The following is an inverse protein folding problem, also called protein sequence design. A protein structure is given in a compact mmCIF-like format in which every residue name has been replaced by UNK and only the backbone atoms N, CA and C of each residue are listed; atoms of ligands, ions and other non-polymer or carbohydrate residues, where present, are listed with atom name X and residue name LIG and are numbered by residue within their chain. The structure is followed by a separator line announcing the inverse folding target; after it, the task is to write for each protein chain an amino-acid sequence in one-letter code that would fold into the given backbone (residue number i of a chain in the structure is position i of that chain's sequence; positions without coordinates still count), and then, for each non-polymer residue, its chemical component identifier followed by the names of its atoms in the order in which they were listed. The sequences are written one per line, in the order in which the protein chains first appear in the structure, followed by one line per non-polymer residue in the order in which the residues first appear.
data_IF_375474376886
#
_entry.id   IF_375474376886
#
_cell.length_a   1.000
_cell.length_b   1.000
_cell.length_c   1.000
_cell.angle_alpha   90.00
_cell.angle_beta   90.00
_cell.angle_gamma   90.00
#
_symmetry.space_group_name_H-M   'P 1'
#
loop_
_entity.id
_entity.type
_entity.pdbx_description
1 polymer ?
#
# COMPACT_ATOMS: atom_id res chain seq x y z
N UNK A 1 53.23 -49.71 21.30
CA UNK A 1 53.15 -48.58 21.28
C UNK A 1 52.06 -48.36 19.77
N UNK A 2 51.19 -47.95 20.31
CA UNK A 2 49.98 -46.79 19.37
C UNK A 2 49.30 -45.71 19.70
N UNK A 3 49.34 -44.57 19.14
CA UNK A 3 49.22 -43.57 19.76
C UNK A 3 47.81 -42.98 18.97
N UNK A 4 46.82 -42.77 20.46
CA UNK A 4 45.63 -42.07 20.16
C UNK A 4 45.50 -40.84 19.95
N UNK A 5 45.36 -40.78 18.62
CA UNK A 5 45.27 -39.31 17.83
C UNK A 5 43.40 -39.01 18.39
N UNK A 6 43.37 -37.96 18.64
CA UNK A 6 42.24 -37.04 19.37
C UNK A 6 41.81 -36.15 18.16
N UNK A 7 41.18 -36.21 17.08
CA UNK A 7 40.50 -35.07 16.09
C UNK A 7 39.56 -34.40 17.02
N UNK A 8 39.90 -33.13 17.21
CA UNK A 8 38.63 -32.13 17.53
C UNK A 8 38.18 -31.76 16.05
N UNK A 9 37.16 -31.62 16.05
CA UNK A 9 36.13 -31.18 14.79
C UNK A 9 35.93 -29.89 15.26
N UNK A 10 35.99 -28.58 14.07
CA UNK A 10 35.73 -27.94 14.71
C UNK A 10 34.62 -27.61 14.75
N UNK A 11 33.37 -26.88 15.66
CA UNK A 11 32.43 -26.74 15.56
C UNK A 11 31.64 -25.11 14.89
N UNK A 12 30.82 -25.79 13.66
CA UNK A 12 30.90 -24.45 12.38
C UNK A 12 29.73 -23.91 13.64
N UNK A 13 29.65 -22.58 13.81
CA UNK A 13 29.02 -21.70 14.33
C UNK A 13 28.00 -20.69 12.94
N UNK A 14 26.79 -22.15 13.14
CA UNK A 14 25.76 -21.31 11.88
C UNK A 14 25.72 -19.83 12.20
N UNK A 15 26.15 -18.95 11.59
CA UNK A 15 24.73 -17.89 12.03
C UNK A 15 23.42 -17.83 11.19
N UNK A 16 22.77 -17.55 11.96
CA UNK A 16 21.11 -17.58 11.33
C UNK A 16 21.39 -16.46 10.62
N UNK A 17 21.46 -16.49 9.78
CA UNK A 17 21.14 -15.54 8.73
C UNK A 17 19.68 -15.28 8.91
N UNK A 18 19.42 -14.04 9.15
CA UNK A 18 17.90 -13.66 9.16
C UNK A 18 17.07 -13.88 8.11
N UNK A 19 16.26 -14.96 7.67
CA UNK A 19 15.29 -15.13 6.65
C UNK A 19 14.94 -13.89 5.91
N UNK A 20 15.10 -13.75 4.66
CA UNK A 20 14.44 -12.97 3.67
C UNK A 20 13.09 -12.73 3.81
N UNK A 21 12.34 -11.83 4.56
CA UNK A 21 10.98 -11.47 4.03
C UNK A 21 10.37 -11.72 2.74
N UNK A 22 9.44 -12.70 2.88
CA UNK A 22 9.00 -13.14 1.21
C UNK A 22 7.82 -11.88 1.18
N UNK A 23 8.02 -11.34 -0.13
CA UNK A 23 7.46 -10.64 -0.17
C UNK A 23 5.93 -11.12 -1.40
N UNK A 24 5.16 -11.46 -0.81
CA UNK A 24 3.91 -11.96 -1.60
C UNK A 24 3.52 -11.08 -2.34
N UNK A 25 3.65 -10.67 -3.99
CA UNK A 25 3.42 -9.50 -4.61
C UNK A 25 2.25 -8.90 -4.75
N UNK A 26 2.07 -7.68 -3.59
CA UNK A 26 1.21 -6.74 -3.80
C UNK A 26 0.82 -5.85 -5.14
N UNK A 27 -0.01 -5.43 -5.80
CA UNK A 27 -0.34 -4.76 -7.35
C UNK A 27 0.41 -3.60 -7.10
N UNK A 28 0.61 -2.81 -5.54
CA UNK A 28 1.56 -1.85 -5.28
C UNK A 28 3.18 -1.80 -4.76
N UNK A 29 3.72 -0.74 -5.31
CA UNK A 29 5.05 -0.88 -5.12
C UNK A 29 4.93 0.49 -4.34
N UNK A 30 5.74 0.35 -2.72
CA UNK A 30 5.92 2.11 -1.97
C UNK A 30 7.10 2.53 -2.43
N UNK A 31 7.51 4.24 -2.05
CA UNK A 31 8.57 4.67 -2.22
C UNK A 31 9.66 4.06 -1.00
N UNK A 32 10.84 3.77 -1.48
CA UNK A 32 11.64 3.05 -1.06
C UNK A 32 11.84 1.69 -0.67
N UNK A 33 10.84 0.94 -1.31
CA UNK A 33 10.45 -0.31 -1.68
C UNK A 33 11.11 -1.00 -2.91
N UNK A 34 11.83 -2.31 -3.44
CA UNK A 34 12.15 -2.25 -4.42
C UNK A 34 11.49 -3.81 -4.32
N UNK A 35 11.73 -4.09 -5.37
CA UNK A 35 11.01 -5.04 -5.86
C UNK A 35 11.96 -6.60 -6.48
N UNK A 36 12.54 -6.46 -5.33
CA UNK A 36 13.29 -7.76 -5.45
C UNK A 36 12.82 -9.41 -6.12
N UNK A 37 13.53 -10.28 -6.41
CA UNK A 37 13.58 -11.20 -7.36
C UNK A 37 12.92 -12.68 -7.42
N UNK A 38 12.30 -12.44 -5.93
CA UNK A 38 11.31 -13.27 -5.55
C UNK A 38 9.93 -12.96 -5.94
N UNK A 39 9.83 -12.07 -6.22
CA UNK A 39 8.45 -11.15 -6.93
C UNK A 39 7.39 -11.36 -8.38
N UNK A 40 7.70 -11.87 -9.44
CA UNK A 40 8.89 -12.27 -9.73
C UNK A 40 9.41 -11.62 -10.83
N UNK A 41 10.61 -11.22 -10.98
CA UNK A 41 11.20 -11.25 -12.56
C UNK A 41 12.74 -11.95 -12.21
N UNK A 42 13.90 -13.02 -12.21
CA UNK A 42 14.87 -13.55 -11.84
C UNK A 42 15.85 -13.55 -12.77
N UNK A 43 17.29 -12.78 -12.29
CA UNK A 43 18.42 -13.31 -12.45
C UNK A 43 19.46 -12.61 -11.15
N UNK A 44 19.68 -12.93 -10.29
CA UNK A 44 21.14 -12.72 -9.18
C UNK A 44 20.14 -11.78 -8.04
N UNK A 45 20.65 -11.42 -7.24
CA UNK A 45 20.75 -10.38 -6.16
C UNK A 45 20.71 -9.10 -6.52
N UNK A 46 20.11 -8.45 -7.02
CA UNK A 46 19.80 -6.86 -7.43
C UNK A 46 18.58 -6.81 -7.72
N UNK A 47 18.71 -5.08 -7.11
CA UNK A 47 17.46 -4.47 -7.35
C UNK A 47 16.82 -4.10 -8.36
N UNK A 48 16.09 -5.18 -9.21
CA UNK A 48 15.74 -4.88 -10.49
C UNK A 48 14.90 -3.48 -10.90
N UNK A 49 13.40 -3.42 -9.59
CA UNK A 49 12.77 -2.03 -10.22
C UNK A 49 12.89 -1.55 -8.71
N UNK A 50 12.96 0.15 -8.51
CA UNK A 50 12.75 1.03 -7.40
C UNK A 50 11.93 1.95 -7.66
N UNK A 51 11.00 2.68 -6.62
CA UNK A 51 10.11 3.54 -6.11
C UNK A 51 11.13 4.31 -6.12
N UNK A 52 11.68 5.62 -6.79
CA UNK A 52 12.54 6.69 -5.67
C UNK A 52 11.88 7.36 -4.42
N UNK A 53 12.31 8.72 -3.86
CA UNK A 53 11.80 9.36 -2.83
C UNK A 53 11.19 10.66 -3.53
N UNK A 54 11.43 10.63 -4.70
CA UNK A 54 11.14 12.25 -5.54
C UNK A 54 10.06 11.23 -7.11
N UNK A 55 9.51 10.22 -6.56
CA UNK A 55 8.65 9.78 -7.66
C UNK A 55 8.52 9.41 -9.15
N UNK A 56 10.40 9.11 -8.96
CA UNK A 56 11.15 8.51 -9.96
C UNK A 56 10.68 6.64 -10.33
N UNK A 57 10.51 6.10 -11.17
CA UNK A 57 10.15 4.83 -11.05
C UNK A 57 12.06 4.35 -12.06
N UNK A 58 12.49 3.71 -11.42
CA UNK A 58 13.57 3.12 -12.41
C UNK A 58 13.90 2.09 -12.63
N UNK A 59 14.35 1.27 -13.76
CA UNK A 59 14.87 -0.04 -13.82
C UNK A 59 16.34 -0.26 -13.68
N UNK A 60 16.93 -1.41 -13.04
CA UNK A 60 18.67 -1.41 -13.09
C UNK A 60 18.87 -2.71 -13.33
N UNK A 61 20.05 -2.58 -14.18
CA UNK A 61 20.52 -3.80 -14.35
C UNK A 61 21.12 -4.99 -13.24
N UNK A 62 21.38 -5.76 -13.69
CA UNK A 62 21.99 -6.80 -12.54
C UNK A 62 23.73 -6.74 -11.95
N UNK A 63 24.26 -5.01 -12.52
CA UNK A 63 25.56 -4.90 -11.90
C UNK A 63 24.78 -3.38 -11.34
N UNK A 64 23.53 -2.82 -11.11
CA UNK A 64 23.24 -1.62 -10.24
C UNK A 64 23.44 -0.45 -11.40
N UNK A 65 23.76 -0.96 -12.37
CA UNK A 65 23.15 0.39 -13.64
C UNK A 65 22.01 1.10 -14.36
N UNK A 66 21.99 1.93 -14.54
CA UNK A 66 20.19 2.15 -14.69
C UNK A 66 19.78 1.65 -16.11
N UNK A 67 19.13 0.86 -16.70
CA UNK A 67 18.15 0.62 -17.61
C UNK A 67 17.37 1.57 -18.36
N UNK A 68 16.26 2.08 -17.56
CA UNK A 68 15.38 2.92 -17.76
C UNK A 68 14.79 3.71 -16.82
N UNK A 69 14.66 4.96 -16.32
CA UNK A 69 13.98 5.93 -15.62
C UNK A 69 12.54 5.87 -16.73
N UNK A 70 11.33 6.40 -15.38
CA UNK A 70 10.18 7.05 -16.42
C UNK A 70 10.41 8.92 -15.96
N UNK A 71 11.21 9.15 -15.75
CA UNK A 71 11.57 10.83 -15.92
C UNK A 71 10.57 11.54 -14.88
N UNK A 72 9.71 10.90 -14.61
CA UNK A 72 8.91 11.52 -13.62
C UNK A 72 9.88 11.89 -12.45
N UNK A 73 9.60 13.32 -11.81
CA UNK A 73 10.14 13.81 -10.91
C UNK A 73 9.34 14.67 -10.13
N UNK A 74 9.14 14.83 -8.73
CA UNK A 74 8.39 15.88 -7.56
C UNK A 74 9.17 16.05 -6.48
N UNK A 75 8.68 16.60 -5.52
CA UNK A 75 9.44 16.84 -4.61
C UNK A 75 9.90 15.76 -3.87
N UNK A 76 10.81 15.93 -3.14
CA UNK A 76 10.58 14.70 -1.83
C UNK A 76 9.45 14.44 -0.77
N UNK A 77 9.19 12.82 -1.32
CA UNK A 77 8.21 12.49 -0.31
C UNK A 77 7.88 10.52 -0.34
N UNK A 78 7.01 10.36 0.09
CA UNK A 78 6.38 9.33 -0.31
C UNK A 78 5.42 8.93 -0.92
N UNK A 79 5.67 7.76 -2.12
CA UNK A 79 5.01 7.65 -3.23
C UNK A 79 4.49 6.19 -3.54
N UNK A 80 3.59 6.03 -4.60
CA UNK A 80 2.99 4.67 -4.66
C UNK A 80 2.94 4.40 -5.94
N UNK A 81 3.40 3.49 -6.73
CA UNK A 81 3.36 3.03 -7.90
C UNK A 81 2.46 1.58 -7.94
N UNK A 82 1.14 2.06 -8.73
CA UNK A 82 0.09 1.23 -8.75
C UNK A 82 -0.40 0.24 -9.80
N UNK A 83 -0.34 -0.71 -10.40
CA UNK A 83 -0.97 -1.63 -11.05
C UNK A 83 -2.40 -1.18 -11.27
N UNK A 84 -2.86 -0.41 -12.06
CA UNK A 84 -4.09 0.22 -12.15
C UNK A 84 -5.07 -0.95 -13.05
N UNK A 85 -6.63 -1.22 -12.63
CA UNK A 85 -7.56 -2.43 -13.18
C UNK A 85 -7.57 -2.27 -14.89
N UNK A 86 -7.35 -1.05 -15.44
CA UNK A 86 -7.05 -0.85 -16.97
C UNK A 86 -5.97 -1.39 -17.52
N UNK A 87 -4.99 -1.87 -16.13
CA UNK A 87 -3.51 -2.13 -17.04
C UNK A 87 -1.98 -1.34 -17.26
N UNK A 88 -2.62 0.16 -16.86
CA UNK A 88 -1.62 0.96 -16.43
C UNK A 88 -1.04 1.22 -15.24
N UNK A 89 0.55 0.91 -15.37
CA UNK A 89 1.25 1.32 -13.99
C UNK A 89 0.93 2.82 -13.83
N UNK A 90 0.78 3.10 -12.53
CA UNK A 90 0.53 4.26 -12.53
C UNK A 90 1.32 4.64 -11.59
N UNK A 91 2.17 5.99 -10.97
CA UNK A 91 2.88 6.13 -10.44
C UNK A 91 2.41 7.73 -9.50
N UNK A 92 1.87 7.62 -7.73
CA UNK A 92 1.02 8.51 -7.22
C UNK A 92 2.01 8.89 -6.33
N UNK A 93 1.54 10.37 -6.04
CA UNK A 93 2.67 11.04 -4.82
C UNK A 93 2.50 12.38 -5.18
N UNK A 94 3.59 12.99 -3.58
CA UNK A 94 3.55 12.49 -2.27
C UNK A 94 2.36 12.10 -1.36
N UNK A 95 2.74 11.34 -0.51
CA UNK A 95 1.39 10.70 0.55
C UNK A 95 0.44 12.10 1.11
N UNK A 96 -0.12 12.37 1.22
CA UNK A 96 -1.05 13.85 1.34
C UNK A 96 -2.06 13.02 2.71
N UNK A 97 -2.49 12.41 2.97
CA UNK A 97 -3.07 11.69 4.28
C UNK A 97 -2.53 10.19 4.78
N UNK A 98 -2.60 10.13 5.76
CA UNK A 98 -2.73 8.75 6.62
C UNK A 98 -3.18 8.47 7.85
N UNK A 99 -4.46 7.07 7.59
CA UNK A 99 -4.76 6.67 8.85
C UNK A 99 -3.27 5.82 9.51
N UNK A 100 -3.10 5.99 11.46
CA UNK A 100 -2.31 5.41 12.07
C UNK A 100 -2.97 4.31 12.88
N UNK A 101 -2.55 3.13 12.52
CA UNK A 101 -3.45 2.17 13.55
C UNK A 101 -2.83 1.79 15.39
N UNK A 102 -2.12 3.01 15.32
CA UNK A 102 -1.32 2.47 16.86
C UNK A 102 -2.04 4.06 17.38
N UNK A 103 -3.07 4.58 17.60
CA UNK A 103 -3.42 5.50 17.91
C UNK A 103 -4.53 5.25 18.74
N UNK A 104 -4.47 5.40 20.20
CA UNK A 104 -5.67 4.94 21.13
C UNK A 104 -7.32 5.16 20.58
N UNK A 105 -7.78 3.81 20.51
CA UNK A 105 -9.01 4.09 19.74
C UNK A 105 -9.47 2.63 19.63
N UNK A 106 -9.62 1.73 20.63
CA UNK A 106 -10.44 -0.01 20.75
C UNK A 106 -10.89 -0.34 19.54
N UNK A 107 -10.33 -0.82 18.66
CA UNK A 107 -10.50 -1.88 17.31
C UNK A 107 -9.53 -2.66 17.12
N UNK A 108 -9.69 -3.91 17.79
CA UNK A 108 -8.87 -5.02 17.64
C UNK A 108 -9.83 -6.67 16.99
N UNK A 109 -9.02 -6.89 15.75
CA UNK A 109 -9.71 -8.16 16.07
C UNK A 109 -8.15 -9.18 15.43
N UNK A 110 -8.06 -10.21 15.67
CA UNK A 110 -7.19 -11.33 15.26
C UNK A 110 -7.65 -12.20 14.10
N UNK A 111 -6.92 -11.99 12.51
CA UNK A 111 -7.29 -12.51 11.69
C UNK A 111 -6.45 -13.84 11.31
N UNK A 112 -6.63 -14.82 11.15
CA UNK A 112 -5.76 -16.33 10.22
C UNK A 112 -6.38 -16.89 9.33
N UNK A 113 -5.18 -17.35 8.01
CA UNK A 113 -5.98 -17.45 6.48
C UNK A 113 -6.40 -16.10 5.75
N UNK A 114 -5.70 -15.58 5.19
CA UNK A 114 -6.27 -14.43 4.39
C UNK A 114 -5.47 -14.17 2.65
N UNK A 115 -6.13 -15.30 1.67
CA UNK A 115 -5.49 -15.08 0.60
C UNK A 115 -5.50 -13.41 -0.04
N UNK A 116 -5.28 -13.21 -1.11
CA UNK A 116 -5.46 -11.64 -1.65
C UNK A 116 -6.97 -10.97 -2.03
N UNK A 117 -6.59 -9.78 -1.32
CA UNK A 117 -7.34 -8.92 -0.82
C UNK A 117 -7.95 -7.65 -1.45
N UNK A 118 -8.69 -7.32 -1.75
CA UNK A 118 -9.15 -5.49 -2.33
C UNK A 118 -8.60 -4.40 -1.61
N UNK A 119 -7.27 -4.19 -1.64
CA UNK A 119 -6.88 -3.37 -0.83
C UNK A 119 -7.02 -1.67 -0.76
N UNK A 120 -7.14 -1.23 -2.52
CA UNK A 120 -7.52 -0.24 -3.15
C UNK A 120 -8.30 0.73 -2.86
N UNK A 121 -8.65 2.29 -3.18
CA UNK A 121 -10.17 2.92 -3.36
C UNK A 121 -9.22 3.90 -3.95
N UNK A 122 -9.78 4.25 -5.56
CA UNK A 122 -9.34 5.33 -5.99
C UNK A 122 -10.60 6.54 -6.37
N UNK A 123 -10.16 7.70 -6.65
CA UNK A 123 -10.51 8.93 -6.61
C UNK A 123 -11.64 8.55 -7.51
N UNK A 124 -13.41 9.15 -7.07
CA UNK A 124 -14.28 8.80 -7.76
C UNK A 124 -15.24 7.41 -6.97
N UNK A 125 -14.20 6.54 -6.59
CA UNK A 125 -15.16 5.23 -6.42
C UNK A 125 -15.42 5.16 -4.83
N UNK A 126 -16.10 4.67 -4.42
CA UNK A 126 -17.35 4.54 -3.52
C UNK A 126 -17.24 3.61 -2.43
N UNK A 127 -17.32 3.35 -1.82
CA UNK A 127 -16.89 2.22 -0.24
C UNK A 127 -18.34 2.27 0.43
N UNK A 128 -19.37 1.66 -0.07
CA UNK A 128 -20.86 2.32 0.36
C UNK A 128 -20.81 0.80 2.26
N UNK A 129 -21.93 1.17 2.29
CA UNK A 129 -21.88 0.51 4.26
C UNK A 129 -21.79 -0.85 4.09
N UNK A 130 -21.12 -1.59 4.84
CA UNK A 130 -20.34 -2.87 5.14
C UNK A 130 -19.66 -3.47 4.26
N UNK A 131 -19.03 -2.51 3.25
CA UNK A 131 -17.85 -2.15 2.14
C UNK A 131 -16.33 -2.30 3.06
N UNK A 132 -15.60 -2.77 2.79
CA UNK A 132 -14.02 -3.05 3.18
C UNK A 132 -12.87 -3.14 2.10
N UNK A 133 -12.12 -2.17 2.67
CA UNK A 133 -10.73 -2.56 2.22
C UNK A 133 -9.77 -3.35 3.06
N UNK A 134 -8.92 -4.39 2.55
CA UNK A 134 -8.80 -5.94 3.27
C UNK A 134 -7.34 -6.01 3.33
N UNK A 135 -6.01 -5.94 3.99
CA UNK A 135 -4.65 -5.89 4.27
C UNK A 135 -4.03 -6.67 4.74
N UNK A 136 -3.67 -8.01 4.61
CA UNK A 136 -3.60 -9.04 6.30
C UNK A 136 -4.28 -9.30 6.98
N UNK A 137 -4.00 -8.69 8.07
CA UNK A 137 -4.69 -8.79 9.67
C UNK A 137 -5.31 -7.71 9.28
N UNK A 138 -5.93 -6.78 8.77
CA UNK A 138 -5.95 -5.35 8.72
C UNK A 138 -7.05 -5.46 7.89
N UNK A 139 -8.47 -4.51 8.23
CA UNK A 139 -9.42 -4.12 7.39
C UNK A 139 -10.03 -3.21 7.83
N UNK A 140 -10.46 -2.03 6.87
CA UNK A 140 -10.94 -0.75 6.88
C UNK A 140 -12.30 -0.74 6.36
N UNK A 141 -13.26 -0.67 7.35
CA UNK A 141 -14.56 -0.95 6.84
C UNK A 141 -15.47 0.14 6.70
N UNK A 142 -16.53 0.99 5.69
CA UNK A 142 -17.24 1.82 6.02
C UNK A 142 -18.69 1.22 6.54
N UNK A 143 -18.77 0.87 8.15
CA UNK A 143 -19.76 0.58 9.13
C UNK A 143 -20.93 0.95 8.32
N UNK A 144 -22.35 0.18 8.72
CA UNK A 144 -23.54 0.79 8.29
C UNK A 144 -24.65 1.85 9.75
N UNK A 145 -23.74 1.33 10.46
CA UNK A 145 -23.97 3.05 11.67
C UNK A 145 -23.06 4.12 10.91
N UNK A 146 -22.98 4.58 10.08
CA UNK A 146 -21.73 5.56 9.87
C UNK A 146 -20.60 5.68 10.10
N UNK A 147 -20.45 4.87 11.02
CA UNK A 147 -18.43 4.74 11.42
C UNK A 147 -17.47 3.96 11.01
N UNK A 148 -16.69 4.89 10.66
CA UNK A 148 -15.50 4.02 9.82
C UNK A 148 -14.34 3.63 10.71
N UNK A 149 -14.06 2.30 10.39
CA UNK A 149 -12.98 1.84 11.35
C UNK A 149 -12.12 0.90 10.61
N UNK A 150 -11.12 1.27 11.20
CA UNK A 150 -9.68 0.49 10.66
C UNK A 150 -9.45 -0.61 11.98
N UNK A 151 -9.49 -2.04 11.73
CA UNK A 151 -9.49 -3.05 12.63
C UNK A 151 -8.04 -3.71 12.45
N UNK A 152 -6.92 -4.33 13.18
CA UNK A 152 -6.06 -4.80 13.08
C UNK A 152 -4.55 -4.83 14.11
N UNK A 153 -5.06 -3.27 14.17
CA UNK A 153 -3.57 -2.76 14.92
C UNK A 153 -3.86 -3.45 16.18
N UNK A 154 -2.87 -2.84 16.72
CA UNK A 154 -2.40 -3.07 18.54
C UNK A 154 -3.68 -2.08 19.49
N UNK A 155 -4.10 -0.86 18.86
CA UNK A 155 -4.92 -0.02 19.50
C UNK A 155 -6.47 0.28 18.40
N UNK A 156 -5.82 0.01 17.08
CA UNK A 156 -7.18 0.40 16.01
C UNK A 156 -7.23 2.18 15.61
N UNK A 157 -8.40 2.02 15.03
CA UNK A 157 -8.71 3.70 14.47
C UNK A 157 -10.12 3.85 13.84
N UNK A 158 -10.76 4.47 14.25
CA UNK A 158 -11.93 5.11 14.00
C UNK A 158 -12.70 6.47 13.68
N UNK A 159 -13.39 6.93 12.97
CA UNK A 159 -14.01 8.17 12.79
C UNK A 159 -14.60 8.67 13.68
N UNK A 160 -15.22 7.80 14.46
CA UNK A 160 -15.83 7.99 15.57
C UNK A 160 -17.65 9.12 14.98
N UNK A 161 -17.90 8.54 13.98
CA UNK A 161 -18.86 9.10 13.44
C UNK A 161 -20.32 8.14 13.55
N UNK A 162 -20.63 7.16 14.64
CA UNK A 162 -21.75 6.23 14.57
C UNK A 162 -22.62 7.03 14.80
N UNK A 163 -23.45 7.03 14.09
CA UNK A 163 -25.01 7.05 14.57
C UNK A 163 -25.66 8.60 13.78
N UNK A 164 -24.47 9.27 13.37
CA UNK A 164 -24.26 10.70 12.82
C UNK A 164 -25.08 11.08 11.48
N UNK A 165 -25.19 9.98 10.72
CA UNK A 165 -26.48 9.71 9.22
C UNK A 165 -26.57 8.35 8.88
N UNK A 166 -27.66 8.38 8.32
CA UNK A 166 -27.99 7.06 7.43
C UNK A 166 -27.77 6.74 5.88
N UNK A 167 -27.16 5.55 5.79
CA UNK A 167 -27.06 4.68 4.33
C UNK A 167 -25.71 5.42 4.61
N UNK A 168 -24.53 5.16 4.93
CA UNK A 168 -23.42 6.20 4.76
C UNK A 168 -22.22 5.31 3.49
N UNK A 169 -21.78 6.64 3.58
CA UNK A 169 -20.47 5.87 2.28
C UNK A 169 -19.16 6.61 2.24
N UNK A 170 -18.17 6.37 2.17
CA UNK A 170 -16.80 6.85 2.01
C UNK A 170 -16.53 6.93 0.57
N UNK A 171 -15.61 7.66 0.43
CA UNK A 171 -15.03 8.42 -1.12
C UNK A 171 -14.17 8.96 -0.75
N UNK A 172 -13.07 8.84 -1.91
CA UNK A 172 -11.94 9.32 -2.20
C UNK A 172 -12.14 10.61 -3.44
N UNK A 173 -11.76 12.16 -3.10
CA UNK A 173 -12.26 12.68 -4.36
C UNK A 173 -10.85 13.20 -5.02
N UNK A 174 -11.34 13.96 -6.16
CA UNK A 174 -9.95 13.89 -7.07
C UNK A 174 -9.24 15.29 -6.22
N UNK A 175 -9.16 15.65 -5.08
CA UNK A 175 -8.17 16.24 -3.95
C UNK A 175 -7.56 15.67 -2.91
N UNK A 176 -7.91 14.51 -2.93
CA UNK A 176 -6.93 13.70 -2.02
C UNK A 176 -7.92 13.61 -1.08
N UNK A 177 -8.75 14.17 -0.61
CA UNK A 177 -9.42 14.10 0.69
C UNK A 177 -10.53 12.75 0.85
N UNK A 178 -10.80 12.46 2.40
CA UNK A 178 -11.78 11.26 2.50
C UNK A 178 -12.83 11.72 3.11
N UNK A 179 -13.85 11.35 2.27
CA UNK A 179 -15.11 12.06 3.31
C UNK A 179 -16.10 10.78 3.07
N UNK A 180 -16.63 10.84 4.22
CA UNK A 180 -18.16 10.54 4.85
C UNK A 180 -19.31 10.88 4.32
N UNK A 181 -19.91 10.34 3.35
CA UNK A 181 -21.36 11.45 3.50
C UNK A 181 -22.69 10.56 4.03
N UNK A 182 -24.11 10.95 4.04
CA UNK A 182 -25.33 9.97 4.11
C UNK A 182 -25.67 9.98 2.14
N UNK A 183 -26.78 9.54 2.77
CA UNK A 183 -27.36 9.64 1.31
C UNK A 183 -28.24 11.23 0.80
N UNK A 184 -28.37 11.72 2.10
CA UNK A 184 -28.92 12.94 1.41
C UNK A 184 -27.80 13.60 1.14
N UNK A 185 -26.32 12.97 0.52
CA UNK A 185 -24.70 13.68 0.69
C UNK A 185 -24.59 14.76 1.71
N UNK A 186 -25.11 15.05 2.85
CA UNK A 186 -23.97 15.83 3.83
C UNK A 186 -23.29 15.32 3.86
N UNK A 187 -22.69 15.98 4.67
CA UNK A 187 -20.96 15.15 4.80
C UNK A 187 -20.78 15.24 6.36
N UNK A 188 -20.67 13.83 6.43
CA UNK A 188 -20.36 13.26 8.43
C UNK A 188 -19.31 13.58 8.50
N UNK A 189 -17.82 13.49 7.61
CA UNK A 189 -16.43 13.78 8.41
C UNK A 189 -15.62 13.73 6.86
N UNK A 190 -14.87 14.43 7.07
CA UNK A 190 -13.70 14.81 5.83
C UNK A 190 -12.28 14.28 6.90
N UNK A 191 -11.24 13.93 6.53
CA UNK A 191 -10.17 13.71 6.81
C UNK A 191 -9.13 14.74 7.03
N UNK A 192 -10.09 16.04 6.49
CA UNK A 192 -9.37 17.89 6.39
C UNK A 192 -8.03 17.85 5.91
N UNK A 193 -7.35 16.90 5.00
CA UNK A 193 -6.23 16.85 4.23
C UNK A 193 -6.92 16.61 2.98
N UNK A 194 -6.42 18.12 2.11
CA UNK A 194 -6.72 18.36 0.32
C UNK A 194 -5.32 18.74 -0.49
N UNK A 195 -5.45 18.44 -1.13
CA UNK A 195 -4.17 18.82 -2.11
C UNK A 195 -4.78 19.31 -3.69
N UNK A 196 -4.12 19.38 -4.86
CA UNK A 196 -4.13 19.61 -6.16
C UNK A 196 -5.37 18.82 -6.88
N UNK A 197 -5.84 19.31 -7.90
CA UNK A 197 -7.10 18.59 -8.47
C UNK A 197 -5.91 17.35 -9.11
N UNK A 198 -6.48 16.65 -9.18
CA UNK A 198 -5.97 15.31 -9.96
C UNK A 198 -6.26 14.03 -9.42
N UNK A 199 -6.00 12.64 -10.03
CA UNK A 199 -6.16 11.50 -9.18
C UNK A 199 -5.53 10.78 -7.91
N UNK A 200 -6.24 10.03 -7.27
CA UNK A 200 -5.20 10.12 -6.04
C UNK A 200 -6.21 8.52 -6.15
N UNK A 201 -5.01 7.65 -5.07
CA UNK A 201 -5.78 6.23 -4.39
C UNK A 201 -4.87 6.19 -2.79
N UNK A 202 -6.45 5.53 -2.26
CA UNK A 202 -6.20 5.03 -0.89
C UNK A 202 -5.68 3.90 -1.10
N UNK A 203 -4.60 3.58 -0.22
CA UNK A 203 -4.05 1.98 -0.16
C UNK A 203 -4.22 1.72 1.65
N UNK A 204 -4.90 0.54 1.60
CA UNK A 204 -4.84 -0.22 3.05
C UNK A 204 -3.06 -1.10 2.70
N UNK A 205 -2.55 -1.06 4.01
CA UNK A 205 -1.11 -1.59 3.63
C UNK A 205 -1.05 -2.69 4.60
N UNK A 206 0.03 -3.22 4.46
CA UNK A 206 0.14 -4.82 5.19
C UNK A 206 0.70 -4.59 6.71
N UNK A 207 0.98 -3.26 6.81
CA UNK A 207 1.49 -2.94 8.31
C UNK A 207 0.45 -2.05 9.35
N UNK A 208 -0.60 -2.16 8.26
CA UNK A 208 -2.05 -1.54 9.17
C UNK A 208 -2.24 -0.09 8.44
N UNK A 209 -1.32 0.65 8.27
CA UNK A 209 -1.23 1.88 7.64
C UNK A 209 -2.27 2.23 6.49
N UNK A 210 -3.51 2.64 6.63
CA UNK A 210 -4.22 3.34 5.19
C UNK A 210 -4.03 5.10 4.99
N UNK A 211 -2.76 5.10 3.47
CA UNK A 211 -2.43 6.39 3.25
C UNK A 211 -2.60 6.50 1.93
N UNK A 212 -3.38 8.06 1.42
CA UNK A 212 -3.71 8.47 0.42
C UNK A 212 -2.66 8.96 -0.45
N UNK A 213 -2.44 8.58 -1.61
CA UNK A 213 -1.21 8.88 -2.39
C UNK A 213 -1.48 9.82 -4.01
N UNK A 214 -0.90 10.75 -4.00
CA UNK A 214 -1.22 11.67 -5.01
C UNK A 214 -0.92 12.80 -5.39
N UNK A 215 -1.29 13.81 -6.46
CA UNK A 215 -1.89 13.24 -7.64
C UNK A 215 -1.29 12.03 -8.66
N UNK A 216 -1.47 11.69 -9.84
CA UNK A 216 -1.06 10.55 -10.36
C UNK A 216 0.23 11.62 -11.12
N UNK A 217 1.03 11.59 -11.02
CA UNK A 217 2.47 12.19 -11.20
C UNK A 217 3.36 11.35 -13.40
N UNK A 218 2.50 10.22 -12.94
CA UNK A 218 3.16 9.75 -14.10
C UNK A 218 2.80 8.10 -14.01
N UNK A 219 2.29 7.21 -15.90
CA UNK A 219 1.64 6.57 -15.87
C UNK A 219 2.18 5.99 -17.48
N UNK A 220 2.38 4.44 -17.36
CA UNK A 220 2.25 4.00 -18.88
C UNK A 220 1.26 4.19 -19.60
N UNK A 221 1.36 4.51 -20.74
CA UNK A 221 0.52 4.64 -22.05
C UNK A 221 -0.42 3.39 -22.16
N UNK A 222 -1.85 2.82 -22.04
CA UNK A 222 -2.48 2.50 -22.50
C UNK A 222 -2.72 2.20 -24.23
N UNK A 223 -2.15 0.97 -24.72
CA UNK A 223 -2.56 0.32 -26.02
C UNK A 223 -3.86 0.01 -25.98
N UNK A 224 -5.13 0.89 -25.81
CA UNK A 224 -6.65 0.42 -26.06
C UNK A 224 -6.22 0.43 -27.42
N UNK A 225 -6.03 -0.94 -28.41
CA UNK A 225 -6.48 -0.92 -29.58
C UNK A 225 -7.87 -1.12 -29.45
N UNK A 226 -8.61 0.02 -29.87
CA UNK A 226 -10.01 -0.13 -30.46
C UNK A 226 -10.22 -0.25 -31.80
N UNK A 227 -10.52 -1.75 -31.75
CA UNK A 227 -10.83 -2.60 -32.87
C UNK A 227 -12.27 -2.19 -33.12
N UNK A 228 -12.14 -1.53 -34.81
CA UNK A 228 -13.28 -0.69 -35.29
C UNK A 228 -14.33 -1.56 -35.98
#
# INVERSE_FOLDING_TARGET
MAKLLLFLLPAILGLLIPRSAVALGTNYLLSGQTLNTDGHLKNGDFDLLTLTDYGELVIKNGDGSTVWRSRAKSVKGNYAAVLHPDGRLVVFGPSVFKIDPWVPGLNSLRFRNIPFTDNLLFSGQVLYGDGRLTAKNHQLVMQGDCNLVLYGGKYGWQSNTHGNGEHCFLRLNHKGELIIKDDDFKTIWSSSSSSKQGDYVLILQDDGFAVIYGPAIWETSSKRSIAA
#
